data_IF_955662751184
#
_entry.id   IF_955662751184
#
_cell.length_a   1.000
_cell.length_b   1.000
_cell.length_c   1.000
_cell.angle_alpha   90.00
_cell.angle_beta   90.00
_cell.angle_gamma   90.00
#
_symmetry.space_group_name_H-M   'P 1'
#
loop_
_entity.id
_entity.type
_entity.pdbx_description
1 polymer ?
#
# COMPACT_ATOMS: atom_id res chain seq x y z
N UNK A 1 13.45 -9.24 35.35
CA UNK A 1 13.52 -7.93 35.29
C UNK A 1 12.79 -7.06 35.81
N UNK A 2 11.58 -7.45 35.95
CA UNK A 2 10.23 -6.93 36.41
C UNK A 2 10.25 -6.18 37.99
N UNK A 3 10.21 -7.43 38.57
CA UNK A 3 10.28 -6.85 40.57
C UNK A 3 11.86 -6.71 41.10
N UNK A 4 13.28 -6.23 39.69
CA UNK A 4 14.14 -6.31 39.89
C UNK A 4 14.24 -4.13 39.79
N UNK A 5 13.34 -3.64 38.77
CA UNK A 5 13.28 -2.60 38.85
C UNK A 5 12.11 -2.14 39.79
N UNK A 6 11.60 -2.32 40.89
CA UNK A 6 10.49 -2.08 41.45
C UNK A 6 8.85 -1.95 41.65
N UNK A 7 8.95 -2.61 40.51
CA UNK A 7 7.41 -2.82 39.90
C UNK A 7 6.84 -3.87 40.53
N UNK A 8 5.67 -4.06 41.33
CA UNK A 8 4.74 -5.14 41.09
C UNK A 8 4.28 -6.32 40.55
N UNK A 9 4.70 -5.62 39.20
CA UNK A 9 3.91 -7.02 37.95
C UNK A 9 3.96 -6.28 36.83
N UNK A 10 4.38 -6.66 35.34
CA UNK A 10 3.79 -5.84 34.56
C UNK A 10 2.54 -5.63 33.92
N UNK A 11 2.55 -4.56 34.44
CA UNK A 11 0.88 -3.83 34.79
C UNK A 11 1.49 -2.46 34.01
N UNK A 12 0.96 -2.11 32.70
CA UNK A 12 1.47 -0.98 32.32
C UNK A 12 0.03 0.15 32.79
N UNK A 13 -0.37 1.28 32.78
CA UNK A 13 -1.24 1.99 32.96
C UNK A 13 -1.14 2.25 31.76
N UNK A 14 -2.64 1.73 31.18
CA UNK A 14 -3.22 2.03 29.87
C UNK A 14 -3.87 3.60 29.62
N UNK A 15 -4.23 3.69 30.68
CA UNK A 15 -5.32 5.13 30.85
C UNK A 15 -4.44 6.26 31.26
N UNK A 16 -3.64 6.53 31.96
CA UNK A 16 -2.55 7.70 32.48
C UNK A 16 -1.55 8.04 31.14
N UNK A 17 -0.86 9.05 31.01
CA UNK A 17 0.38 9.68 30.23
C UNK A 17 1.04 8.54 30.02
N UNK A 18 1.44 8.65 28.61
CA UNK A 18 2.59 8.17 27.57
C UNK A 18 3.74 8.14 28.43
N UNK A 19 4.29 9.36 29.11
CA UNK A 19 5.09 10.28 29.37
C UNK A 19 5.23 9.76 31.11
N UNK A 20 4.06 9.37 31.93
CA UNK A 20 4.02 9.30 32.99
C UNK A 20 5.81 8.43 33.49
N UNK A 21 6.11 8.31 34.31
CA UNK A 21 7.30 8.01 35.37
C UNK A 21 7.15 6.40 35.59
N UNK A 22 5.86 6.02 35.82
CA UNK A 22 5.38 4.15 36.02
C UNK A 22 5.42 3.87 34.46
N UNK A 23 4.73 4.30 33.38
CA UNK A 23 4.57 3.87 32.10
C UNK A 23 6.44 4.46 30.98
N UNK A 24 7.08 4.94 31.36
CA UNK A 24 8.20 4.77 30.80
C UNK A 24 9.25 3.63 31.53
N UNK A 25 9.08 3.52 32.87
CA UNK A 25 9.79 2.55 33.15
C UNK A 25 9.43 0.79 32.70
N UNK A 26 7.93 1.46 32.57
CA UNK A 26 7.39 -0.18 31.61
C UNK A 26 7.71 -0.26 30.18
N UNK A 27 8.01 0.84 29.92
CA UNK A 27 8.70 0.76 28.30
C UNK A 27 9.85 -0.10 28.23
N UNK A 28 10.95 0.95 29.14
CA UNK A 28 12.26 0.51 29.75
C UNK A 28 12.05 -1.03 29.59
N UNK A 29 11.97 -1.94 30.96
CA UNK A 29 11.58 -2.85 31.00
C UNK A 29 11.10 -4.13 30.22
N UNK A 30 9.96 -3.59 29.00
CA UNK A 30 9.76 -4.35 27.96
C UNK A 30 11.05 -4.15 27.04
N UNK A 31 11.20 -3.53 26.37
CA UNK A 31 12.11 -3.22 25.63
C UNK A 31 13.43 -3.48 26.01
N UNK A 32 13.64 -3.41 27.41
CA UNK A 32 15.20 -4.17 27.50
C UNK A 32 15.02 -6.10 27.47
N UNK A 33 14.13 -6.46 28.18
CA UNK A 33 13.55 -7.57 28.03
C UNK A 33 13.63 -8.65 26.70
N UNK A 34 13.07 -7.51 26.35
CA UNK A 34 13.10 -7.94 24.22
C UNK A 34 14.37 -8.32 23.98
N UNK A 35 15.24 -7.02 24.11
CA UNK A 35 16.79 -7.32 23.93
C UNK A 35 17.87 -8.25 24.35
N UNK A 36 17.71 -8.59 25.69
CA UNK A 36 17.98 -9.71 26.41
C UNK A 36 17.29 -10.82 25.65
N UNK A 37 15.76 -11.29 25.40
CA UNK A 37 15.71 -12.75 25.05
C UNK A 37 15.79 -12.57 23.27
N UNK A 38 16.12 -11.64 22.48
CA UNK A 38 16.73 -11.44 21.07
C UNK A 38 18.28 -11.93 20.68
N UNK A 39 18.89 -11.16 22.10
CA UNK A 39 20.53 -11.88 22.04
C UNK A 39 21.13 -12.69 22.53
N UNK A 40 19.82 -13.57 23.24
CA UNK A 40 20.07 -14.52 23.87
C UNK A 40 19.99 -16.07 23.11
N UNK A 41 19.34 -15.35 21.41
CA UNK A 41 18.81 -16.39 20.82
C UNK A 41 17.42 -16.99 21.48
N UNK A 42 16.90 -16.65 21.90
CA UNK A 42 15.33 -17.02 22.62
C UNK A 42 14.22 -17.15 21.94
N UNK A 43 13.96 -15.92 21.08
CA UNK A 43 13.41 -15.52 19.94
C UNK A 43 13.40 -15.90 18.73
N UNK A 44 14.60 -17.02 17.88
CA UNK A 44 15.45 -17.02 17.19
C UNK A 44 14.36 -18.31 16.09
N UNK A 45 12.99 -19.11 16.48
CA UNK A 45 12.22 -19.52 16.06
C UNK A 45 11.40 -18.24 15.36
N UNK A 46 11.28 -17.16 15.71
CA UNK A 46 10.07 -16.40 15.32
C UNK A 46 10.87 -15.17 14.05
N UNK A 47 11.53 -15.61 13.43
CA UNK A 47 12.50 -15.11 12.23
C UNK A 47 12.61 -13.56 12.69
N UNK A 48 12.70 -12.90 13.84
CA UNK A 48 12.67 -11.04 13.95
C UNK A 48 14.33 -10.91 13.24
N UNK A 49 13.80 -9.83 12.30
CA UNK A 49 15.16 -8.94 11.79
C UNK A 49 15.71 -7.92 12.55
N UNK A 50 16.98 -8.30 12.68
CA UNK A 50 17.85 -8.10 13.72
C UNK A 50 18.44 -6.56 14.04
N UNK A 51 18.33 -6.00 12.53
CA UNK A 51 18.53 -5.04 12.25
C UNK A 51 17.30 -4.15 12.82
N UNK A 52 16.18 -4.30 13.00
CA UNK A 52 14.70 -3.30 13.75
C UNK A 52 14.73 -3.75 15.33
N UNK A 53 15.39 -5.33 15.51
CA UNK A 53 15.40 -5.58 16.82
C UNK A 53 15.98 -5.01 17.71
N UNK A 54 17.37 -4.74 17.31
CA UNK A 54 18.47 -3.65 17.61
C UNK A 54 18.27 -2.57 17.64
N UNK A 55 17.45 -1.70 17.72
CA UNK A 55 16.44 -0.79 17.00
C UNK A 55 15.90 -0.10 18.02
N UNK A 56 16.62 0.16 19.54
CA UNK A 56 16.05 1.25 21.14
C UNK A 56 14.48 1.88 20.44
N UNK A 57 14.96 3.03 19.26
CA UNK A 57 14.10 3.73 19.13
C UNK A 57 12.54 3.43 18.69
N UNK A 58 12.88 2.06 17.49
CA UNK A 58 12.05 1.24 16.94
C UNK A 58 11.22 0.68 17.67
N UNK A 59 11.70 0.14 18.57
CA UNK A 59 11.06 -1.00 19.67
C UNK A 59 10.21 -0.37 21.00
N UNK A 60 10.57 1.45 21.26
CA UNK A 60 10.00 1.60 22.11
C UNK A 60 8.78 2.58 21.44
N UNK A 61 8.61 3.19 20.21
CA UNK A 61 7.30 3.72 19.11
C UNK A 61 6.83 1.96 18.87
N UNK A 62 7.19 1.22 18.43
CA UNK A 62 6.72 -0.34 18.86
C UNK A 62 5.66 -0.69 20.26
N UNK A 63 6.52 -0.66 20.80
CA UNK A 63 5.50 -0.61 22.70
C UNK A 63 4.46 0.55 22.91
N UNK A 64 4.98 1.60 22.15
CA UNK A 64 4.16 2.89 22.48
C UNK A 64 2.57 2.29 21.25
N UNK A 65 3.02 1.70 20.36
CA UNK A 65 2.03 1.50 19.40
C UNK A 65 1.11 0.24 20.06
N UNK A 66 1.84 -0.56 21.10
CA UNK A 66 0.54 -1.32 21.53
C UNK A 66 -0.43 -1.25 22.33
N UNK A 67 -0.52 0.49 22.65
CA UNK A 67 -1.50 1.13 23.49
C UNK A 67 -2.31 1.16 22.80
N UNK A 68 -2.11 1.09 21.49
CA UNK A 68 -3.27 1.68 20.17
C UNK A 68 -4.46 1.24 20.16
N UNK A 69 -4.65 0.02 21.08
CA UNK A 69 -6.09 -0.44 21.44
C UNK A 69 -7.05 0.60 21.53
N UNK A 70 -6.97 1.72 21.90
CA UNK A 70 -8.05 3.22 22.09
C UNK A 70 -8.49 3.98 20.86
N UNK A 71 -7.36 4.06 19.91
CA UNK A 71 -8.11 4.38 18.94
C UNK A 71 -7.89 3.59 17.46
N UNK A 72 -9.14 2.83 17.14
CA UNK A 72 -8.59 1.99 16.09
C UNK A 72 -8.38 2.94 14.86
N UNK A 73 -7.79 2.81 13.56
CA UNK A 73 -7.46 3.07 12.73
C UNK A 73 -5.78 4.59 12.60
N UNK A 74 -5.81 4.85 13.71
CA UNK A 74 -4.65 5.70 14.26
C UNK A 74 -3.70 5.17 13.47
N UNK A 75 -3.36 3.84 13.48
CA UNK A 75 -2.24 3.51 12.49
C UNK A 75 -2.22 3.24 11.44
N UNK A 76 -3.14 3.29 10.30
CA UNK A 76 -3.61 3.46 9.39
C UNK A 76 -3.59 5.29 9.06
N UNK A 77 -4.12 5.94 10.04
CA UNK A 77 -3.56 7.65 9.89
C UNK A 77 -2.09 7.74 9.28
N UNK A 78 -1.63 7.02 10.65
CA UNK A 78 -0.48 7.66 10.92
C UNK A 78 0.88 6.50 9.50
N UNK A 79 0.09 5.49 9.02
CA UNK A 79 1.08 4.85 7.81
C UNK A 79 0.35 6.14 6.35
N UNK A 80 -0.94 6.11 6.66
CA UNK A 80 -1.07 7.06 5.63
C UNK A 80 -0.79 8.62 5.27
N UNK A 81 -0.53 9.03 6.60
CA UNK A 81 0.03 10.31 7.25
C UNK A 81 1.98 10.23 6.41
N UNK A 82 2.01 9.16 6.64
CA UNK A 82 3.28 8.80 6.44
C UNK A 82 3.89 8.80 5.00
N UNK A 83 4.67 10.73 4.73
CA UNK A 83 5.45 10.91 3.16
C UNK A 83 5.91 9.54 2.55
N UNK A 84 6.72 8.58 2.92
CA UNK A 84 7.18 7.47 2.39
C UNK A 84 6.08 6.60 1.21
N UNK A 85 4.73 6.55 2.10
CA UNK A 85 3.43 6.08 1.46
C UNK A 85 2.56 6.92 0.40
N UNK A 86 2.73 8.31 0.66
CA UNK A 86 2.49 9.25 0.08
C UNK A 86 2.95 9.50 -1.23
N UNK A 87 3.94 9.64 -1.10
CA UNK A 87 5.04 10.31 -2.38
C UNK A 87 5.21 8.91 -3.20
N UNK A 88 5.08 8.18 -3.36
CA UNK A 88 5.03 7.31 -4.92
C UNK A 88 4.03 6.76 -5.20
N UNK A 89 3.12 7.02 -4.57
CA UNK A 89 1.39 6.91 -5.39
C UNK A 89 0.92 8.42 -5.77
N UNK A 90 1.44 9.23 -5.41
CA UNK A 90 1.41 10.68 -5.77
C UNK A 90 2.19 10.98 -7.26
N UNK A 91 3.33 10.66 -7.22
CA UNK A 91 4.07 10.37 -8.42
C UNK A 91 3.44 9.88 -9.52
N UNK A 92 3.47 8.28 -9.36
CA UNK A 92 2.50 7.54 -10.17
C UNK A 92 1.24 8.30 -10.73
N UNK A 93 0.18 8.31 -10.11
CA UNK A 93 -0.96 9.63 -10.37
C UNK A 93 -0.86 10.76 -11.37
N UNK A 94 0.33 11.30 -11.14
CA UNK A 94 0.51 12.42 -11.88
C UNK A 94 0.87 12.23 -13.11
N UNK A 95 2.14 10.50 -13.51
CA UNK A 95 2.50 10.01 -14.80
C UNK A 95 1.27 9.76 -15.30
N UNK A 96 0.15 8.78 -14.39
CA UNK A 96 -1.16 8.30 -15.34
C UNK A 96 -1.51 9.42 -16.02
N UNK A 97 -2.25 10.66 -15.14
CA UNK A 97 -2.34 12.08 -16.03
C UNK A 97 -2.07 12.21 -17.34
N UNK A 98 -0.59 12.37 -17.42
CA UNK A 98 0.13 12.97 -18.04
C UNK A 98 0.18 12.07 -19.30
N UNK A 99 0.47 10.85 -19.12
CA UNK A 99 0.00 9.74 -19.59
C UNK A 99 -1.29 9.78 -20.37
N UNK A 100 -2.51 10.40 -20.05
CA UNK A 100 -3.88 10.36 -20.55
C UNK A 100 -4.86 8.93 -20.09
N UNK A 101 -4.18 8.19 -19.45
CA UNK A 101 -4.40 7.08 -19.08
C UNK A 101 -6.15 6.81 -18.66
N UNK A 102 -6.11 5.55 -19.36
CA UNK A 102 -8.14 5.66 -18.93
C UNK A 102 -8.43 5.44 -17.75
N UNK A 103 -9.60 6.20 -17.11
CA UNK A 103 -9.49 6.67 -15.85
C UNK A 103 -9.67 4.87 -14.99
N UNK A 104 -9.90 3.89 -15.26
CA UNK A 104 -9.81 2.84 -14.46
C UNK A 104 -8.61 2.19 -14.21
N UNK A 105 -7.69 2.93 -14.77
CA UNK A 105 -6.33 2.84 -14.47
C UNK A 105 -5.93 3.70 -13.82
N UNK A 106 -6.34 4.85 -13.77
CA UNK A 106 -6.06 5.96 -12.91
C UNK A 106 -6.47 5.60 -11.52
N UNK A 107 -7.39 5.69 -11.17
CA UNK A 107 -8.59 4.65 -10.07
C UNK A 107 -7.50 3.46 -9.52
N UNK A 108 -6.96 2.78 -10.32
CA UNK A 108 -6.03 1.86 -9.69
C UNK A 108 -4.74 2.22 -9.00
N UNK A 109 -3.91 2.85 -9.80
CA UNK A 109 -3.08 3.88 -9.79
C UNK A 109 -2.98 4.92 -8.11
N UNK A 110 -4.27 5.31 -8.04
CA UNK A 110 -4.86 6.28 -6.72
C UNK A 110 -4.79 4.69 -5.31
N UNK A 111 -5.15 3.87 -5.92
CA UNK A 111 -5.39 2.75 -4.22
C UNK A 111 -4.11 2.41 -4.13
N UNK A 112 -3.95 3.10 -3.08
CA UNK A 112 -1.82 2.48 -2.85
C UNK A 112 -1.92 1.20 -2.01
N UNK A 113 -3.33 0.21 -1.79
CA UNK A 113 -3.05 -1.64 -2.06
C UNK A 113 -2.92 -1.56 -3.02
N UNK A 114 -3.28 -1.10 -4.11
CA UNK A 114 -2.97 -1.93 -5.67
C UNK A 114 -1.55 -1.47 -5.93
N UNK A 115 -0.86 -1.22 -5.21
CA UNK A 115 0.67 -0.75 -5.27
C UNK A 115 1.15 -2.30 -4.78
N UNK A 116 3.00 -2.81 -5.28
CA UNK A 116 3.41 -3.60 -4.27
C UNK A 116 3.92 -2.70 -3.25
N UNK A 117 4.39 -3.75 -2.15
CA UNK A 117 5.58 -3.61 -1.36
C UNK A 117 6.92 -3.72 -1.66
N UNK A 118 8.06 -2.85 -1.52
CA UNK A 118 9.05 -3.07 -2.12
C UNK A 118 10.13 -3.82 -1.04
N UNK A 119 10.60 -4.32 -1.54
CA UNK A 119 11.75 -4.99 -0.41
C UNK A 119 12.83 -4.20 -1.22
N UNK A 120 14.45 -4.26 -0.16
CA UNK A 120 15.41 -3.40 -0.78
C UNK A 120 16.64 -4.68 -0.21
N UNK A 121 16.93 -5.11 -1.48
CA UNK A 121 18.16 -6.29 -1.47
C UNK A 121 19.18 -5.46 -1.85
N UNK A 122 20.15 -4.90 -0.81
CA UNK A 122 21.29 -3.85 -0.95
C UNK A 122 21.26 -2.86 -1.94
N UNK A 123 21.24 -2.19 -3.03
CA UNK A 123 21.28 -1.34 -3.81
C UNK A 123 20.01 -1.48 -4.93
N UNK A 124 19.42 -2.78 -5.26
CA UNK A 124 18.29 -3.15 -6.03
C UNK A 124 16.69 -2.96 -4.85
N UNK A 125 15.64 -2.10 -4.99
CA UNK A 125 14.64 -2.64 -4.91
C UNK A 125 14.00 -3.66 -5.68
N UNK A 126 12.98 -4.45 -4.91
CA UNK A 126 12.39 -5.49 -5.48
C UNK A 126 10.92 -5.28 -5.25
N UNK A 127 10.12 -5.88 -6.27
CA UNK A 127 8.35 -5.51 -6.15
C UNK A 127 8.47 -6.94 -5.39
N UNK A 128 7.29 -6.64 -4.60
CA UNK A 128 7.18 -8.26 -3.94
C UNK A 128 6.01 -8.50 -4.78
N UNK A 129 5.77 -9.55 -4.79
CA UNK A 129 4.76 -10.17 -5.30
C UNK A 129 3.17 -9.98 -4.29
N UNK A 130 2.28 -9.76 -4.60
CA UNK A 130 1.04 -9.26 -4.71
C UNK A 130 0.18 -10.77 -4.59
N UNK A 131 -0.58 -11.46 -3.85
CA UNK A 131 -1.55 -13.21 -4.25
C UNK A 131 -2.49 -12.54 -4.82
N UNK A 132 -2.68 -13.28 -6.10
CA UNK A 132 -3.87 -13.22 -6.97
C UNK A 132 -3.53 -11.78 -8.00
N UNK A 133 -2.55 -10.94 -7.70
CA UNK A 133 -2.58 -10.21 -8.85
C UNK A 133 -2.20 -10.57 -9.99
N UNK A 134 -2.78 -9.84 -11.11
CA UNK A 134 -2.41 -10.17 -12.44
C UNK A 134 -1.04 -9.90 -13.00
N UNK A 135 -0.39 -10.45 -13.51
CA UNK A 135 1.07 -9.92 -14.14
C UNK A 135 1.32 -8.93 -15.29
N UNK A 136 0.02 -9.00 -15.56
CA UNK A 136 -0.36 -7.62 -16.78
C UNK A 136 -0.23 -6.22 -15.89
N UNK A 137 -0.64 -6.16 -14.70
CA UNK A 137 -0.80 -4.81 -13.72
C UNK A 137 0.56 -5.14 -13.54
N UNK A 138 1.36 -6.01 -13.04
CA UNK A 138 2.60 -5.92 -12.59
C UNK A 138 3.38 -5.44 -13.52
N UNK A 139 3.42 -5.78 -14.61
CA UNK A 139 4.24 -5.22 -15.87
C UNK A 139 4.10 -3.80 -16.34
N UNK A 140 2.67 -3.87 -15.88
CA UNK A 140 2.54 -2.24 -16.68
C UNK A 140 3.03 -1.16 -15.99
N UNK A 141 3.10 -1.38 -14.29
CA UNK A 141 3.71 -0.50 -13.17
C UNK A 141 5.19 -0.36 -13.77
N UNK A 142 5.73 -1.15 -14.35
CA UNK A 142 7.75 -1.46 -14.54
C UNK A 142 7.81 -1.02 -15.35
N UNK A 143 6.83 -1.20 -16.64
CA UNK A 143 7.18 -0.72 -18.03
C UNK A 143 6.83 0.67 -18.44
N UNK A 144 6.23 1.22 -17.91
CA UNK A 144 5.33 2.46 -18.55
C UNK A 144 4.96 3.32 -17.26
N UNK A 145 4.60 2.79 -15.86
CA UNK A 145 4.30 4.12 -14.87
C UNK A 145 5.63 4.56 -14.41
N UNK A 146 6.39 3.56 -13.84
CA UNK A 146 8.06 3.73 -12.86
C UNK A 146 8.67 4.60 -13.79
N UNK A 147 8.89 4.78 -14.94
CA UNK A 147 9.54 5.36 -15.53
C UNK A 147 9.36 6.54 -15.88
N UNK A 148 8.19 7.10 -16.49
CA UNK A 148 7.68 8.04 -16.34
C UNK A 148 7.12 8.93 -15.08
N UNK A 149 6.94 8.45 -13.80
CA UNK A 149 7.18 8.74 -12.78
C UNK A 149 8.34 9.49 -12.44
N UNK A 150 9.47 8.31 -12.71
CA UNK A 150 10.77 8.99 -12.90
C UNK A 150 11.55 9.98 -13.72
N UNK A 151 11.25 10.11 -14.60
CA UNK A 151 11.07 11.45 -15.44
C UNK A 151 11.07 12.84 -15.06
N UNK A 152 9.32 12.87 -14.78
CA UNK A 152 8.90 13.46 -14.14
C UNK A 152 9.42 14.27 -12.47
N UNK A 153 10.07 13.35 -11.67
CA UNK A 153 10.65 13.90 -10.53
C UNK A 153 11.83 14.32 -11.09
N UNK A 154 12.79 13.60 -12.05
CA UNK A 154 13.99 14.23 -12.33
C UNK A 154 13.68 15.56 -13.21
N UNK A 155 12.84 16.25 -13.66
CA UNK A 155 12.49 17.25 -14.17
C UNK A 155 12.34 17.99 -12.97
N UNK A 156 10.96 17.53 -12.04
CA UNK A 156 10.76 19.02 -10.67
C UNK A 156 12.10 19.17 -9.68
N UNK A 157 12.73 17.93 -9.40
CA UNK A 157 14.00 17.99 -8.41
C UNK A 157 15.27 18.56 -9.22
N UNK A 158 16.60 19.01 -8.57
CA UNK A 158 17.54 19.51 -9.48
C UNK A 158 18.46 17.74 -8.73
N UNK A 159 19.46 17.65 -8.58
CA UNK A 159 19.83 15.75 -8.66
C UNK A 159 20.41 15.90 -6.91
N UNK A 160 19.97 16.34 -5.85
CA UNK A 160 20.59 16.33 -4.50
C UNK A 160 19.86 14.92 -3.82
N UNK A 161 18.59 14.66 -4.63
CA UNK A 161 18.34 12.91 -3.93
C UNK A 161 18.26 12.15 -4.49
N UNK A 162 19.49 10.92 -3.88
CA UNK A 162 19.50 9.92 -4.44
C UNK A 162 18.46 9.07 -5.57
N UNK A 163 19.46 9.04 -6.42
CA UNK A 163 18.44 8.22 -7.76
C UNK A 163 17.68 7.31 -7.26
N UNK A 164 16.21 6.66 -7.43
CA UNK A 164 15.32 5.78 -7.07
C UNK A 164 16.04 4.71 -7.94
N UNK A 165 16.54 3.67 -6.87
CA UNK A 165 16.94 2.77 -7.61
C UNK A 165 16.36 1.94 -7.87
N UNK A 166 17.12 1.36 -9.21
CA UNK A 166 15.99 -0.05 -10.26
C UNK A 166 15.48 -0.57 -9.58
N UNK A 167 14.15 -1.07 -9.93
CA UNK A 167 13.38 -1.84 -10.01
C UNK A 167 13.26 -3.35 -10.20
N UNK A 168 13.98 -4.52 -9.62
CA UNK A 168 14.17 -5.53 -10.56
C UNK A 168 12.81 -6.70 -10.29
N UNK A 169 12.12 -7.13 -11.05
CA UNK A 169 11.49 -8.63 -10.47
C UNK A 169 11.07 -9.14 -9.58
N UNK A 170 10.22 -9.64 -9.33
CA UNK A 170 10.21 -10.14 -7.59
C UNK A 170 11.04 -11.06 -7.12
N UNK A 171 11.63 -11.28 -6.25
CA UNK A 171 12.67 -11.93 -5.33
C UNK A 171 12.14 -13.20 -4.35
N UNK A 172 10.89 -13.26 -4.46
CA UNK A 172 10.52 -14.01 -3.72
C UNK A 172 10.05 -13.61 -1.90
N UNK A 173 8.92 -14.29 -1.18
CA UNK A 173 7.41 -13.92 -0.77
C UNK A 173 6.87 -13.13 -1.39
N UNK A 174 5.59 -14.08 -1.10
CA UNK A 174 4.12 -12.87 -0.96
C UNK A 174 4.16 -12.01 -0.13
N UNK A 175 3.78 -10.43 -0.34
CA UNK A 175 3.35 -9.84 0.61
C UNK A 175 2.83 -10.34 1.92
N UNK A 176 3.03 -10.33 3.26
CA UNK A 176 2.05 -11.00 4.11
C UNK A 176 1.12 -9.85 4.75
N UNK A 177 1.11 -8.59 3.91
CA UNK A 177 -0.03 -6.99 4.08
C UNK A 177 -1.09 -8.08 3.09
N UNK A 178 -2.13 -8.32 3.93
CA UNK A 178 -3.68 -8.65 3.13
C UNK A 178 -4.79 -8.19 4.22
N UNK A 179 -5.62 -7.88 3.74
CA UNK A 179 -6.32 -8.87 3.16
C UNK A 179 -7.67 -8.49 2.35
N UNK A 180 -7.72 -6.98 2.11
CA UNK A 180 -9.12 -6.73 1.21
C UNK A 180 -8.63 -5.01 0.56
N UNK A 181 -8.48 -5.73 -1.00
CA UNK A 181 -8.42 -4.19 -2.12
C UNK A 181 -10.06 -3.56 -1.81
N UNK A 182 -10.02 -2.09 -1.71
CA UNK A 182 -10.74 -1.06 -2.64
C UNK A 182 -11.90 -2.13 -3.50
N UNK A 183 -12.94 -1.36 -3.55
CA UNK A 183 -14.16 -2.30 -4.23
C UNK A 183 -14.20 -1.33 -5.62
N UNK A 184 -13.21 -0.49 -5.74
CA UNK A 184 -13.19 0.51 -6.52
C UNK A 184 -11.88 -0.06 -8.25
N UNK A 185 -11.51 -0.88 -7.31
CA UNK A 185 -10.07 -1.88 -7.98
C UNK A 185 -10.80 -2.46 -9.30
N UNK A 186 -10.20 -2.49 -10.87
CA UNK A 186 -10.64 -2.94 -11.58
C UNK A 186 -10.75 -4.86 -11.50
N UNK A 187 -11.51 -5.41 -12.02
CA UNK A 187 -11.68 -6.78 -12.20
C UNK A 187 -10.55 -7.64 -12.55
N UNK A 188 -9.89 -7.28 -13.20
CA UNK A 188 -8.50 -7.08 -14.37
C UNK A 188 -7.23 -6.79 -13.66
N UNK A 189 -7.16 -6.48 -12.60
CA UNK A 189 -6.07 -6.27 -11.46
C UNK A 189 -5.73 -7.93 -10.93
N UNK A 190 -7.54 -8.88 -10.77
CA UNK A 190 -6.74 -10.12 -10.40
C UNK A 190 -6.78 -11.07 -11.51
N UNK A 191 -5.63 -12.35 -11.23
CA UNK A 191 -5.71 -13.17 -12.21
C UNK A 191 -7.35 -14.15 -12.65
N UNK A 192 -7.68 -14.39 -13.76
CA UNK A 192 -8.59 -15.06 -13.62
C UNK A 192 -9.07 -16.14 -12.54
N UNK A 193 -8.36 -16.99 -12.86
CA UNK A 193 -7.75 -18.04 -11.67
C UNK A 193 -8.62 -17.41 -10.23
N UNK A 194 -7.84 -16.72 -9.95
CA UNK A 194 -7.81 -16.33 -8.15
C UNK A 194 -9.46 -15.62 -8.22
N UNK A 195 -9.78 -14.89 -9.37
CA UNK A 195 -11.12 -13.63 -9.09
C UNK A 195 -12.35 -15.16 -9.01
N UNK A 196 -12.10 -15.70 -9.97
CA UNK A 196 -13.11 -17.09 -9.99
C UNK A 196 -13.21 -18.02 -8.78
N UNK A 197 -11.99 -17.92 -8.13
CA UNK A 197 -12.31 -18.93 -6.72
C UNK A 197 -12.71 -17.97 -5.61
N UNK A 198 -12.88 -16.54 -5.38
CA UNK A 198 -13.18 -16.02 -4.63
C UNK A 198 -14.85 -16.08 -4.43
N UNK A 199 -15.53 -15.71 -3.59
CA UNK A 199 -16.85 -15.62 -3.22
C UNK A 199 -17.63 -15.01 -3.83
N UNK A 200 -18.80 -15.17 -3.64
CA UNK A 200 -19.97 -14.70 -4.20
C UNK A 200 -19.54 -13.16 -3.80
N UNK A 201 -19.91 -13.00 -2.82
CA UNK A 201 -20.05 -11.31 -2.32
C UNK A 201 -18.97 -10.72 -3.08
N UNK A 202 -17.67 -11.27 -2.52
CA UNK A 202 -16.25 -10.82 -3.17
C UNK A 202 -16.34 -10.42 -4.53
N UNK A 203 -16.59 -11.44 -5.34
CA UNK A 203 -17.18 -11.21 -7.41
C UNK A 203 -17.96 -9.70 -7.02
N UNK A 204 -18.71 -9.96 -6.42
CA UNK A 204 -20.01 -8.52 -6.53
C UNK A 204 -19.21 -7.40 -5.97
N UNK A 205 -18.47 -7.61 -5.15
CA UNK A 205 -17.66 -6.11 -4.91
C UNK A 205 -17.08 -5.62 -5.35
N UNK A 206 -16.20 -6.61 -6.26
CA UNK A 206 -15.07 -5.95 -7.12
C UNK A 206 -15.64 -6.00 -8.87
N UNK A 207 -16.96 -6.42 -8.82
CA UNK A 207 -17.48 -6.53 -10.30
C UNK A 207 -17.96 -4.91 -10.71
N UNK A 208 -18.12 -3.95 -10.07
CA UNK A 208 -17.65 -2.62 -10.24
C UNK A 208 -17.02 -1.89 -10.58
N UNK A 209 -15.85 -1.89 -10.36
CA UNK A 209 -14.16 -1.06 -10.76
C UNK A 209 -14.41 -1.53 -12.56
N UNK A 210 -14.84 -2.26 -13.33
CA UNK A 210 -14.95 -2.24 -14.38
C UNK A 210 -13.59 -2.73 -15.25
N UNK A 211 -13.03 -2.77 -16.27
CA UNK A 211 -12.32 -3.31 -17.22
C UNK A 211 -10.69 -2.22 -17.25
N UNK A 212 -9.74 -2.32 -16.92
CA UNK A 212 -8.74 -1.55 -16.79
C UNK A 212 -7.94 -1.80 -18.14
N UNK A 213 -7.15 -2.82 -18.16
CA UNK A 213 -6.61 -3.91 -19.29
C UNK A 213 -6.95 -4.03 -20.26
N UNK A 214 -6.68 -4.49 -21.57
CA UNK A 214 -7.10 -5.64 -22.79
C UNK A 214 -6.03 -6.77 -21.88
N UNK A 215 -6.24 -7.52 -22.77
CA UNK A 215 -5.55 -9.35 -22.68
C UNK A 215 -4.03 -8.68 -23.12
N UNK A 216 -3.32 -9.30 -22.36
CA UNK A 216 -1.89 -9.32 -22.22
C UNK A 216 -1.63 -9.16 -23.86
N UNK A 217 -1.68 -9.89 -24.60
CA UNK A 217 -1.63 -10.00 -25.74
C UNK A 217 -1.85 -8.71 -26.43
N UNK A 218 -2.67 -7.69 -26.33
CA UNK A 218 -2.71 -6.62 -26.66
C UNK A 218 -2.11 -5.20 -25.72
N UNK A 219 -2.06 -5.83 -24.53
CA UNK A 219 -1.94 -4.79 -23.51
C UNK A 219 -0.25 -3.60 -23.63
N UNK A 220 0.42 -4.70 -24.05
CA UNK A 220 2.00 -4.43 -24.40
C UNK A 220 2.16 -4.65 -26.14
N UNK A 221 1.56 -4.87 -27.12
CA UNK A 221 2.16 -4.45 -28.31
C UNK A 221 1.41 -3.22 -28.94
N UNK A 222 2.70 -2.64 -29.67
CA UNK A 222 2.75 -1.52 -29.81
C UNK A 222 1.48 -0.63 -30.75
N UNK A 223 0.76 -2.15 -32.00
CA UNK A 223 -0.21 -2.11 -32.78
C UNK A 223 -1.54 -1.54 -31.86
N UNK A 224 -1.91 -2.04 -30.64
CA UNK A 224 -2.66 -1.58 -29.72
C UNK A 224 -2.82 -0.77 -28.82
N UNK A 225 -1.93 0.36 -28.98
CA UNK A 225 -1.55 1.49 -27.67
C UNK A 225 -2.53 2.44 -27.83
N UNK A 226 -3.41 2.45 -28.37
CA UNK A 226 -4.56 3.11 -28.55
C UNK A 226 -5.80 3.28 -27.63
N UNK A 227 -5.74 1.80 -27.06
CA UNK A 227 -6.45 1.43 -25.49
C UNK A 227 -6.10 2.07 -24.46
N UNK A 228 -4.95 3.06 -24.58
CA UNK A 228 -4.68 3.77 -22.88
C UNK A 228 -5.49 4.90 -23.26
N UNK A 229 -5.83 5.70 -24.11
CA UNK A 229 -6.42 6.76 -24.09
C UNK A 229 -8.07 6.60 -24.56
N UNK A 230 -8.10 5.16 -25.17
CA UNK A 230 -9.64 5.43 -25.49
C UNK A 230 -10.85 5.35 -24.79
N UNK A 231 -11.89 5.87 -24.90
CA UNK A 231 -12.95 5.71 -24.21
C UNK A 231 -14.10 4.62 -23.90
N UNK A 232 -14.73 4.23 -22.49
CA UNK A 232 -15.13 3.17 -22.26
C UNK A 232 -15.69 2.58 -23.48
N UNK A 233 -16.77 3.21 -24.14
CA UNK A 233 -17.78 2.56 -25.08
C UNK A 233 -16.62 1.83 -25.84
N UNK A 234 -15.95 2.36 -26.78
CA UNK A 234 -15.29 1.84 -27.88
C UNK A 234 -14.08 1.03 -27.66
N UNK A 235 -13.52 0.85 -25.86
CA UNK A 235 -13.09 0.10 -25.37
C UNK A 235 -13.63 -1.16 -25.40
N UNK A 236 -14.59 -0.95 -24.40
CA UNK A 236 -15.62 -1.93 -24.18
C UNK A 236 -16.06 -2.98 -25.23
N UNK A 237 -16.08 -2.46 -26.41
CA UNK A 237 -16.63 -3.07 -27.67
C UNK A 237 -15.33 -4.13 -28.39
N UNK A 238 -14.05 -3.51 -28.33
CA UNK A 238 -12.67 -4.18 -28.96
C UNK A 238 -12.15 -4.77 -27.77
N UNK A 239 -12.17 -4.74 -26.80
CA UNK A 239 -11.58 -5.42 -26.01
C UNK A 239 -11.94 -5.98 -24.51
N UNK A 240 -12.95 -5.16 -23.95
CA UNK A 240 -13.28 -5.23 -22.81
C UNK A 240 -14.40 -6.71 -22.75
N UNK A 241 -15.05 -6.71 -23.74
CA UNK A 241 -15.88 -8.32 -23.59
C UNK A 241 -15.53 -9.63 -23.82
N UNK A 242 -14.13 -9.46 -24.36
CA UNK A 242 -12.85 -10.14 -24.75
C UNK A 242 -12.18 -10.55 -23.21
N UNK A 243 -11.97 -9.65 -21.90
CA UNK A 243 -11.31 -9.82 -20.99
C UNK A 243 -12.65 -10.43 -20.10
N UNK A 244 -13.62 -9.88 -20.29
CA UNK A 244 -14.57 -10.18 -19.71
C UNK A 244 -15.12 -11.52 -19.19
N UNK A 245 -14.95 -12.45 -20.38
CA UNK A 245 -15.21 -13.71 -20.50
C UNK A 245 -14.53 -14.73 -19.75
N UNK A 246 -13.39 -14.22 -19.35
CA UNK A 246 -12.41 -15.04 -18.58
C UNK A 246 -12.91 -14.96 -16.90
N UNK A 247 -13.54 -14.29 -16.83
CA UNK A 247 -14.23 -13.39 -14.93
C UNK A 247 -15.87 -14.32 -14.95
N UNK A 248 -15.58 -15.11 -14.04
CA UNK A 248 -17.50 -15.79 -13.67
C UNK A 248 -18.02 -14.35 -13.10
N UNK A 249 -18.35 -13.42 -13.41
CA UNK A 249 -19.19 -11.82 -13.37
C UNK A 249 -20.72 -13.01 -12.57
N UNK A 250 -20.77 -12.53 -11.21
CA UNK A 250 -21.90 -13.04 -10.79
C UNK A 250 -23.38 -11.65 -11.12
N UNK A 251 -24.42 -12.40 -11.31
CA UNK A 251 -25.78 -11.96 -12.00
C UNK A 251 -26.57 -11.57 -11.27
N UNK A 252 -27.17 -10.58 -11.44
CA UNK A 252 -28.35 -9.85 -10.45
C UNK A 252 -28.74 -10.21 -9.83
N UNK A 253 -29.79 -11.76 -10.03
CA UNK A 253 -30.17 -12.31 -9.52
C UNK A 253 -29.52 -13.12 -8.58
N UNK A 254 -28.63 -13.67 -8.36
CA UNK A 254 -27.26 -14.35 -7.53
C UNK A 254 -26.86 -13.50 -6.75
N UNK A 255 -26.76 -11.76 -6.66
CA UNK A 255 -26.50 -10.73 -5.96
C UNK A 255 -27.57 -10.38 -4.86
N UNK A 256 -29.03 -10.48 -5.80
CA UNK A 256 -30.29 -10.26 -5.05
C UNK A 256 -30.40 -11.57 -3.76
N UNK A 257 -30.20 -12.86 -4.45
CA UNK A 257 -29.93 -13.64 -3.51
C UNK A 257 -29.59 -14.12 -2.13
N UNK A 258 -28.15 -12.65 -1.72
CA UNK A 258 -27.29 -13.03 -0.93
C UNK A 258 -28.10 -12.20 0.11
N UNK A 259 -28.91 -12.63 1.40
CA UNK A 259 -30.13 -12.02 2.28
C UNK A 259 -29.04 -10.96 3.11
N UNK A 260 -29.47 -10.36 3.91
CA UNK A 260 -28.81 -9.49 5.20
C UNK A 260 -28.79 -10.29 5.98
N UNK A 261 -28.23 -11.75 6.51
CA UNK A 261 -28.57 -12.29 7.27
C UNK A 261 -26.43 -12.38 7.93
N UNK A 262 -25.94 -11.65 7.71
CA UNK A 262 -24.68 -11.21 8.29
C UNK A 262 -24.27 -9.70 8.35
N UNK A 263 -25.17 -9.22 9.58
CA UNK A 263 -24.76 -8.02 9.68
C UNK A 263 -23.84 -7.84 10.93
N UNK A 264 -22.81 -8.15 11.03
CA UNK A 264 -21.65 -8.65 11.81
C UNK A 264 -20.23 -8.26 11.19
N UNK A 265 -20.20 -8.08 10.10
CA UNK A 265 -19.06 -7.22 10.04
C UNK A 265 -19.42 -5.52 9.39
N UNK A 266 -18.89 -4.82 10.83
CA UNK A 266 -19.01 -3.58 10.90
C UNK A 266 -18.00 -3.10 9.23
N UNK A 267 -18.63 -2.26 8.47
CA UNK A 267 -18.71 -1.48 7.95
C UNK A 267 -17.72 -0.78 8.83
N UNK A 268 -16.39 -1.10 8.73
CA UNK A 268 -15.03 -0.35 8.83
C UNK A 268 -14.97 0.63 7.47
N UNK A 269 -16.07 1.80 7.98
CA UNK A 269 -16.33 2.21 6.49
C UNK A 269 -14.52 3.45 6.69
N UNK A 270 -13.25 3.27 6.78
CA UNK A 270 -12.62 3.59 6.07
C UNK A 270 -12.94 3.18 4.68
N UNK A 271 -13.52 4.14 3.66
CA UNK A 271 -13.13 4.16 2.42
C UNK A 271 -11.86 4.08 2.05
N UNK A 272 -11.69 3.87 1.04
CA UNK A 272 -10.47 3.47 0.31
C UNK A 272 -9.61 5.09 0.68
N UNK A 273 -8.32 4.91 1.33
CA UNK A 273 -7.88 6.17 1.06
C UNK A 273 -7.39 6.66 -0.33
N UNK A 274 -8.44 7.08 -0.95
CA UNK A 274 -8.28 7.74 -2.56
C UNK A 274 -7.52 8.58 -2.19
N UNK A 275 -6.67 8.69 -2.29
CA UNK A 275 -5.56 10.03 -1.98
C UNK A 275 -6.38 11.31 -2.87
N UNK A 276 -6.97 12.50 -2.26
CA UNK A 276 -7.80 13.37 -2.40
C UNK A 276 -6.92 14.56 -3.61
N UNK A 277 -6.28 13.85 -4.86
CA UNK A 277 -5.58 14.82 -5.61
C UNK A 277 -6.45 15.91 -6.34
N UNK A 278 -7.39 16.49 -6.52
CA UNK A 278 -7.91 16.95 -6.78
C UNK A 278 -7.57 18.76 -6.94
N UNK A 279 -6.73 18.57 -5.63
CA UNK A 279 -6.30 20.49 -5.45
C UNK A 279 -4.87 20.02 -4.66
N UNK A 280 -4.05 20.73 -5.75
CA UNK A 280 -2.56 20.94 -5.15
C UNK A 280 -1.60 21.34 -6.01
N UNK A 281 -2.26 22.26 -7.55
CA UNK A 281 -2.05 23.24 -8.00
C UNK A 281 -1.39 24.72 -7.27
N UNK A 282 -1.37 25.17 -6.35
CA UNK A 282 -1.16 26.09 -5.32
C UNK A 282 -0.80 25.89 -3.97
N UNK A 283 0.50 25.63 -3.96
CA UNK A 283 1.40 25.69 -2.15
C UNK A 283 2.86 25.86 -2.67
N UNK A 284 3.03 26.83 -3.12
CA UNK A 284 4.51 27.28 -3.50
C UNK A 284 5.09 27.96 -1.76
N UNK A 285 5.34 27.32 -1.07
CA UNK A 285 6.36 27.93 0.43
C UNK A 285 7.49 28.27 -0.60
N UNK A 286 7.40 29.68 -0.49
CA UNK A 286 8.72 30.36 -0.43
C UNK A 286 9.41 30.43 0.58
N UNK A 287 10.51 29.82 0.47
CA UNK A 287 11.52 29.48 1.72
C UNK A 287 12.18 30.94 0.96
N UNK A 288 12.17 32.25 2.12
CA UNK A 288 13.28 32.70 2.58
C UNK A 288 14.82 32.61 3.07
N UNK A 289 15.55 32.81 2.09
CA UNK A 289 17.13 32.60 2.41
C UNK A 289 17.57 33.89 3.75
N UNK A 290 17.71 33.11 4.53
CA UNK A 290 18.33 34.34 5.36
C UNK A 290 19.65 34.66 5.20
N UNK A 291 19.87 35.40 4.37
CA UNK A 291 21.51 35.82 3.93
C UNK A 291 22.45 35.84 5.62
N UNK A 292 23.52 34.63 5.90
CA UNK A 292 24.83 35.03 6.93
C UNK A 292 25.34 35.96 6.28
N UNK A 293 25.24 37.15 6.98
CA UNK A 293 26.18 38.14 6.93
C UNK A 293 27.43 37.27 8.00
N UNK A 294 28.43 37.08 7.02
CA UNK A 294 29.53 36.64 7.81
C UNK A 294 30.46 38.37 8.14
N UNK A 295 31.55 38.15 9.81
CA UNK A 295 31.64 39.16 10.34
C UNK A 295 32.91 39.86 9.58
#
# INVERSE_FOLDING_TARGET
>A
MVVKAGLKGFIPDVEGPVQSHYNQLHRHVAVSAFGFLFRSHALYTFEINEDYASNVSFLNDVYDNFKERRDPGSLDKSITNSVMYKAPTKSRFKAARRLELRKPVQRMVAIKEAHSDDEHVGKTRYVRDKPGRNPTVTRFFLQELDPEAERYRRVQKPLTRKLNRKRGPPLRAASELSEVLSADVPIDYFTPAYYNSLSLRERARYARGGVAFPLAKYAFAPEHAEWKTMDRKPFMKKYGKEVLRQYNIPTAEEIAGLSDSDEDDEDDGSEPDIIDLVDTSEDEDEMEVEEELDP
#
